data_IF_620674442902
#
_entry.id   IF_620674442902
#
_cell.length_a   1.000
_cell.length_b   1.000
_cell.length_c   1.000
_cell.angle_alpha   90.00
_cell.angle_beta   90.00
_cell.angle_gamma   90.00
#
_symmetry.space_group_name_H-M   'P 1'
#
loop_
_entity.id
_entity.type
_entity.pdbx_description
1 polymer ?
#
# COMPACT_ATOMS: atom_id res chain seq x y z
N UNK A 1 -10.79 -18.46 -51.07
CA UNK A 1 -11.27 -17.74 -50.18
C UNK A 1 -11.49 -18.58 -48.92
N UNK A 2 -11.69 -20.07 -49.13
CA UNK A 2 -12.22 -20.65 -47.91
C UNK A 2 -11.20 -20.66 -46.35
N UNK A 3 -10.06 -21.32 -47.21
CA UNK A 3 -8.22 -21.10 -46.52
C UNK A 3 -8.02 -19.97 -45.48
N UNK A 4 -8.44 -18.76 -45.94
CA UNK A 4 -8.02 -17.51 -45.48
C UNK A 4 -8.85 -17.78 -44.56
N UNK A 5 -10.39 -17.39 -44.45
CA UNK A 5 -11.13 -17.50 -43.37
C UNK A 5 -10.79 -18.59 -41.92
N UNK A 6 -10.61 -19.80 -42.21
CA UNK A 6 -9.78 -20.57 -41.35
C UNK A 6 -8.55 -20.30 -40.89
N UNK A 7 -7.52 -19.70 -41.60
CA UNK A 7 -6.51 -18.93 -41.11
C UNK A 7 -6.36 -17.67 -39.61
N UNK A 8 -7.48 -16.95 -39.95
CA UNK A 8 -7.95 -15.97 -39.75
C UNK A 8 -8.57 -16.34 -38.40
N UNK A 9 -9.63 -17.35 -37.99
CA UNK A 9 -10.16 -17.52 -36.83
C UNK A 9 -9.25 -18.68 -36.19
N UNK A 10 -8.15 -19.86 -36.77
CA UNK A 10 -6.73 -19.72 -36.16
C UNK A 10 -5.49 -18.54 -35.39
N UNK A 11 -5.34 -17.61 -36.00
CA UNK A 11 -4.88 -16.44 -35.42
C UNK A 11 -5.44 -16.06 -34.12
N UNK A 12 -6.67 -15.78 -34.30
CA UNK A 12 -7.52 -15.16 -33.48
C UNK A 12 -7.46 -16.61 -31.92
N UNK A 13 -7.76 -17.39 -32.01
CA UNK A 13 -7.58 -18.59 -31.30
C UNK A 13 -6.21 -18.72 -30.39
N UNK A 14 -4.74 -17.89 -30.95
CA UNK A 14 -4.25 -17.75 -30.22
C UNK A 14 -3.38 -16.76 -29.37
N UNK A 15 -4.47 -15.45 -29.38
CA UNK A 15 -4.48 -14.49 -28.05
C UNK A 15 -4.85 -15.08 -27.40
N UNK A 16 -3.40 -15.50 -26.29
CA UNK A 16 -3.18 -15.86 -25.54
C UNK A 16 -3.45 -14.91 -24.07
N UNK A 17 -4.79 -15.11 -23.42
CA UNK A 17 -4.63 -13.77 -22.56
C UNK A 17 -3.30 -14.39 -21.52
N UNK A 18 -2.10 -13.66 -21.89
CA UNK A 18 -0.81 -13.69 -20.67
C UNK A 18 -1.07 -12.98 -19.35
N UNK A 19 -1.81 -14.23 -19.16
CA UNK A 19 -1.94 -13.34 -17.02
C UNK A 19 -0.33 -13.56 -16.83
N UNK A 20 0.00 -12.20 -15.94
CA UNK A 20 1.52 -12.65 -15.21
C UNK A 20 1.24 -13.40 -13.84
N UNK A 21 1.51 -14.76 -14.78
CA UNK A 21 1.16 -15.93 -13.68
C UNK A 21 2.55 -16.22 -12.82
N UNK A 22 2.24 -16.34 -11.56
CA UNK A 22 3.15 -16.12 -10.35
C UNK A 22 3.05 -17.32 -10.04
N UNK A 23 4.66 -17.95 -10.55
CA UNK A 23 4.87 -19.49 -9.82
C UNK A 23 6.07 -19.68 -8.71
N UNK A 24 5.93 -20.34 -7.67
CA UNK A 24 6.36 -20.66 -6.92
C UNK A 24 7.88 -21.02 -7.03
N UNK A 25 8.24 -22.18 -8.08
CA UNK A 25 9.26 -22.44 -8.88
C UNK A 25 9.65 -21.57 -9.77
N UNK A 26 9.28 -20.43 -9.89
CA UNK A 26 10.27 -19.37 -11.39
C UNK A 26 11.62 -19.30 -11.25
N UNK A 27 12.27 -19.57 -10.23
CA UNK A 27 13.71 -18.89 -9.79
C UNK A 27 14.23 -20.68 -9.72
N UNK A 28 13.55 -21.58 -9.74
CA UNK A 28 13.89 -23.39 -9.25
C UNK A 28 15.29 -23.46 -10.27
N UNK A 29 15.80 -23.35 -11.11
CA UNK A 29 16.37 -23.74 -12.61
C UNK A 29 16.99 -22.16 -12.89
N UNK A 30 16.93 -21.00 -12.64
CA UNK A 30 17.78 -20.13 -13.61
C UNK A 30 18.43 -19.70 -11.94
N UNK A 31 18.08 -19.67 -11.02
CA UNK A 31 18.47 -19.10 -9.47
C UNK A 31 17.74 -19.70 -7.87
N UNK A 32 18.55 -21.20 -8.32
CA UNK A 32 17.97 -22.30 -7.05
C UNK A 32 18.25 -21.73 -5.89
N UNK A 33 19.29 -20.82 -5.04
CA UNK A 33 19.55 -20.45 -4.00
C UNK A 33 19.28 -19.12 -3.77
N UNK A 34 17.90 -18.16 -4.69
CA UNK A 34 17.80 -17.10 -4.16
C UNK A 34 16.89 -17.22 -3.21
N UNK A 35 15.83 -17.80 -2.67
CA UNK A 35 15.01 -17.92 -1.72
C UNK A 35 15.71 -18.09 -0.46
N UNK A 36 16.65 -19.06 -0.49
CA UNK A 36 17.57 -18.94 1.01
C UNK A 36 18.27 -18.19 1.04
N UNK A 37 19.10 -17.27 0.30
CA UNK A 37 19.41 -15.85 0.12
C UNK A 37 19.00 -14.69 0.83
N UNK A 38 18.13 -14.53 0.05
CA UNK A 38 17.21 -13.68 0.64
C UNK A 38 16.71 -13.86 1.70
N UNK A 39 16.01 -15.19 2.24
CA UNK A 39 15.72 -15.38 3.59
C UNK A 39 16.63 -14.95 4.67
N UNK A 40 17.96 -15.24 4.03
CA UNK A 40 19.31 -15.17 5.24
C UNK A 40 19.57 -14.03 5.13
N UNK A 41 19.77 -12.93 4.22
CA UNK A 41 20.16 -11.65 4.39
C UNK A 41 18.79 -10.55 4.99
N UNK A 42 17.86 -11.65 4.79
CA UNK A 42 16.70 -10.35 5.53
C UNK A 42 16.52 -10.91 7.23
N UNK A 43 16.45 -12.20 7.66
CA UNK A 43 16.91 -12.68 8.73
C UNK A 43 18.15 -11.85 9.53
N UNK A 44 19.36 -11.93 8.99
CA UNK A 44 20.36 -11.37 9.47
C UNK A 44 20.00 -9.75 9.47
N UNK A 45 19.20 -8.90 8.34
CA UNK A 45 18.97 -7.34 8.89
C UNK A 45 18.04 -7.01 9.87
N UNK A 46 17.24 -7.80 10.21
CA UNK A 46 15.79 -8.34 11.24
C UNK A 46 16.57 -8.17 13.21
N UNK A 47 17.80 -9.48 12.44
CA UNK A 47 18.51 -9.56 14.04
C UNK A 47 19.50 -8.29 14.58
N UNK A 48 19.67 -7.54 13.09
CA UNK A 48 20.50 -6.30 13.39
C UNK A 48 19.88 -5.47 14.09
N UNK A 49 18.35 -5.14 13.63
CA UNK A 49 17.26 -4.34 13.95
C UNK A 49 15.81 -4.71 13.77
N UNK A 50 15.42 -4.89 14.57
CA UNK A 50 14.07 -5.16 14.72
C UNK A 50 13.46 -4.91 14.11
N UNK A 51 12.85 -3.35 13.86
CA UNK A 51 12.28 -2.54 13.37
C UNK A 51 12.04 -3.12 11.81
N UNK A 52 13.48 -3.34 11.28
CA UNK A 52 13.38 -3.69 9.93
C UNK A 52 12.61 -4.80 9.18
N UNK A 53 12.18 -5.60 10.05
CA UNK A 53 10.99 -6.53 9.35
C UNK A 53 9.77 -6.07 9.16
N UNK A 54 9.32 -4.93 10.10
CA UNK A 54 8.33 -3.84 9.67
C UNK A 54 8.75 -2.71 8.39
N UNK A 55 9.10 -2.50 8.36
CA UNK A 55 10.10 -1.35 7.23
C UNK A 55 9.81 -2.33 5.84
N UNK A 56 10.78 -3.41 5.97
CA UNK A 56 10.47 -4.25 4.66
C UNK A 56 8.89 -4.25 4.38
N UNK A 57 8.14 -4.83 4.99
CA UNK A 57 7.01 -5.37 4.80
C UNK A 57 5.42 -3.93 4.41
N UNK A 58 6.73 -2.94 5.10
CA UNK A 58 5.64 -1.30 4.68
C UNK A 58 5.89 -0.82 3.15
N UNK A 59 7.37 -1.55 3.25
CA UNK A 59 7.76 -1.14 1.63
C UNK A 59 7.39 -2.14 0.38
N UNK A 60 7.40 -3.10 0.94
CA UNK A 60 6.43 -4.15 0.04
C UNK A 60 4.76 -3.94 -0.35
N UNK A 61 3.72 -3.00 0.32
CA UNK A 61 2.74 -2.89 0.32
C UNK A 61 2.94 -1.65 -0.03
N UNK A 62 3.82 -0.54 -0.16
CA UNK A 62 3.85 0.61 -0.54
C UNK A 62 3.57 0.29 -2.83
N UNK A 63 4.92 -0.62 -2.42
CA UNK A 63 4.92 -0.77 -4.25
C UNK A 63 4.14 -1.40 -4.78
N UNK A 64 3.55 -2.69 -3.90
CA UNK A 64 2.12 -3.14 -4.33
C UNK A 64 1.28 -2.19 -4.70
N UNK A 65 1.33 -1.08 -4.04
CA UNK A 65 -0.13 -0.32 -3.80
C UNK A 65 -0.37 0.89 -5.22
N UNK A 66 1.23 0.97 -4.98
CA UNK A 66 1.35 1.89 -6.30
C UNK A 66 1.07 1.02 -7.49
N UNK A 67 1.69 -0.23 -7.61
CA UNK A 67 1.33 -0.83 -9.09
C UNK A 67 -0.30 -1.43 -9.17
N UNK A 68 -1.23 -0.91 -8.10
CA UNK A 68 -2.53 -1.65 -8.10
C UNK A 68 -3.25 -0.90 -8.63
N UNK A 69 -2.96 0.25 -8.82
CA UNK A 69 -3.54 1.87 -9.24
C UNK A 69 -4.21 2.36 -8.01
N UNK A 70 -3.63 2.49 -7.28
CA UNK A 70 -4.21 3.68 -5.48
C UNK A 70 -4.66 4.81 -5.99
N UNK A 71 -5.11 5.54 -5.69
CA UNK A 71 -5.41 7.03 -5.98
C UNK A 71 -3.91 7.37 -5.76
N UNK A 72 -3.68 8.62 -6.62
CA UNK A 72 -2.46 9.55 -6.75
C UNK A 72 -3.52 11.13 -6.16
N UNK A 73 -3.08 11.71 -5.27
CA UNK A 73 -3.03 12.66 -4.42
C UNK A 73 -2.44 13.71 -4.88
N UNK A 74 -2.25 14.92 -4.99
CA UNK A 74 -1.50 16.02 -5.05
C UNK A 74 -1.24 16.70 -3.67
N UNK A 75 -0.34 16.33 -3.43
CA UNK A 75 -0.08 17.06 -1.82
C UNK A 75 0.11 18.24 -1.60
N UNK A 76 -0.51 19.40 -0.82
CA UNK A 76 -0.29 20.42 -1.07
C UNK A 76 0.72 20.78 -0.43
N UNK A 77 1.90 21.47 -0.65
CA UNK A 77 3.11 21.92 0.62
C UNK A 77 3.24 23.15 0.91
N UNK A 78 4.14 23.72 1.67
CA UNK A 78 4.58 24.92 2.33
C UNK A 78 4.09 24.99 3.61
N UNK A 79 3.50 24.13 4.30
CA UNK A 79 3.49 24.25 6.04
C UNK A 79 5.10 24.31 6.79
N UNK A 80 5.19 25.61 7.26
CA UNK A 80 5.95 25.80 8.14
C UNK A 80 6.23 25.14 9.88
N UNK A 81 7.57 25.20 10.26
CA UNK A 81 7.45 24.09 11.70
C UNK A 81 6.98 25.01 12.49
N UNK A 82 6.20 24.77 13.84
CA UNK A 82 5.88 25.78 15.06
C UNK A 82 7.30 25.64 15.80
N UNK A 83 7.51 26.39 16.58
CA UNK A 83 8.58 26.48 17.38
C UNK A 83 7.89 26.62 18.76
N UNK A 84 7.18 26.13 19.28
CA UNK A 84 5.95 25.79 20.32
C UNK A 84 5.21 24.64 20.00
N UNK A 85 5.39 23.62 20.95
CA UNK A 85 4.49 22.78 21.29
C UNK A 85 3.24 23.28 22.02
N UNK A 86 1.65 22.53 22.34
CA UNK A 86 0.72 23.17 22.99
C UNK A 86 -0.25 21.81 23.43
N UNK A 87 0.18 21.21 24.98
CA UNK A 87 -0.11 20.42 25.51
C UNK A 87 -1.99 20.58 26.07
N UNK A 88 -1.95 22.04 26.26
CA UNK A 88 -3.91 21.87 26.80
C UNK A 88 -4.26 22.12 25.24
N UNK A 89 -3.57 22.46 24.41
CA UNK A 89 -4.44 22.20 22.74
C UNK A 89 -4.98 21.25 22.64
N UNK A 90 -3.20 20.28 22.87
CA UNK A 90 -3.79 18.69 22.46
C UNK A 90 -5.01 17.84 23.52
N UNK A 91 -4.97 18.23 24.10
CA UNK A 91 -6.16 18.06 25.51
C UNK A 91 -7.10 18.18 25.50
N UNK A 92 -7.50 19.07 24.68
CA UNK A 92 -9.03 19.38 24.34
C UNK A 92 -8.93 19.59 22.92
N UNK A 93 -8.73 19.24 21.70
CA UNK A 93 -8.82 18.88 20.18
C UNK A 93 -8.59 17.38 19.63
N UNK A 94 -7.83 16.58 20.58
CA UNK A 94 -7.80 15.27 20.55
C UNK A 94 -8.85 14.27 21.46
N UNK A 95 -9.67 13.81 21.19
CA UNK A 95 -10.71 13.13 21.32
C UNK A 95 -9.51 11.61 22.58
N UNK A 96 -10.54 11.36 23.85
CA UNK A 96 -9.59 10.24 23.64
C UNK A 96 -10.76 8.67 22.83
N UNK A 97 -9.61 7.73 23.15
CA UNK A 97 -10.49 6.48 22.83
C UNK A 97 -11.67 6.00 23.03
N UNK A 98 -12.32 6.66 24.23
CA UNK A 98 -13.59 6.09 24.83
C UNK A 98 -14.58 6.79 24.60
N UNK A 99 -13.99 8.19 23.44
CA UNK A 99 -14.88 8.74 23.45
C UNK A 99 -15.99 8.48 22.89
N UNK A 100 -17.80 9.05 22.94
CA UNK A 100 -18.55 8.48 21.85
C UNK A 100 -18.58 8.98 20.36
N UNK A 101 -19.36 8.56 19.52
CA UNK A 101 -19.78 9.39 18.09
C UNK A 101 -19.99 10.36 17.87
N UNK A 102 -20.76 11.13 19.02
CA UNK A 102 -21.27 12.35 18.55
C UNK A 102 -19.84 13.09 19.17
N UNK A 103 -19.31 12.75 20.17
CA UNK A 103 -17.87 13.80 20.42
C UNK A 103 -16.96 13.91 18.93
N UNK A 104 -16.74 12.83 18.21
CA UNK A 104 -16.12 11.94 17.28
C UNK A 104 -16.79 13.17 16.67
N UNK A 105 -17.64 13.08 16.08
CA UNK A 105 -18.55 13.63 14.68
C UNK A 105 -18.24 15.43 15.20
N UNK A 106 -18.34 15.90 16.46
CA UNK A 106 -18.17 16.98 16.74
C UNK A 106 -16.73 17.55 16.74
N UNK A 107 -15.37 17.03 17.16
CA UNK A 107 -14.17 17.02 17.33
C UNK A 107 -13.70 17.66 15.36
N UNK A 108 -14.42 16.48 14.93
CA UNK A 108 -13.89 16.48 13.51
C UNK A 108 -14.62 17.97 12.70
N UNK A 109 -16.11 17.94 12.85
CA UNK A 109 -16.42 19.36 12.48
C UNK A 109 -15.93 20.11 12.98
N UNK A 110 -15.09 20.19 14.30
CA UNK A 110 -13.99 21.79 14.86
C UNK A 110 -13.19 21.96 13.78
N UNK A 111 -12.51 20.81 12.97
CA UNK A 111 -10.96 20.60 12.24
C UNK A 111 -11.67 21.05 10.97
N UNK A 112 -13.32 21.39 10.77
CA UNK A 112 -13.86 21.86 9.54
C UNK A 112 -14.36 20.62 8.59
N UNK A 113 -13.79 19.09 9.06
CA UNK A 113 -14.05 17.43 8.60
C UNK A 113 -15.32 17.64 8.53
N UNK A 114 -16.16 16.34 7.54
CA UNK A 114 -17.08 15.69 7.94
C UNK A 114 -17.47 14.76 8.53
N UNK A 115 -18.55 14.14 8.66
CA UNK A 115 -19.02 12.98 9.29
C UNK A 115 -18.26 11.55 8.50
N UNK A 116 -17.96 11.84 7.05
CA UNK A 116 -18.26 11.09 5.52
C UNK A 116 -16.18 11.15 5.68
N UNK A 117 -15.68 12.07 5.66
CA UNK A 117 -14.30 11.97 6.06
C UNK A 117 -13.74 11.69 6.95
N UNK A 118 -14.53 11.21 8.37
CA UNK A 118 -14.58 10.94 9.60
C UNK A 118 -14.28 9.27 8.96
N UNK A 119 -15.36 8.65 8.12
CA UNK A 119 -15.31 7.26 8.21
C UNK A 119 -14.01 7.28 6.40
N UNK A 120 -14.06 7.88 6.06
CA UNK A 120 -13.15 7.97 5.13
C UNK A 120 -11.69 7.68 6.30
N UNK A 121 -10.87 8.28 7.16
CA UNK A 121 -9.83 8.57 7.46
C UNK A 121 -9.94 7.10 8.74
N UNK A 122 -10.70 6.91 9.25
CA UNK A 122 -10.82 5.71 9.83
C UNK A 122 -10.44 4.38 9.45
#
# INVERSE_FOLDING_TARGET
MRYAFAASIILFLCSRMTYGQLSSTFYSTTCPNLLSTVKSAVKQAVNNEKRMGASLLRLHFHDSFANLGGPTWTVQLGRRDSKSASLSGANSNIPAPTSNLSALISSFSNQGLSAKDMIALS
#
